data_IF_946994722746
#
_entry.id   IF_946994722746
#
_cell.length_a   1.000
_cell.length_b   1.000
_cell.length_c   1.000
_cell.angle_alpha   90.00
_cell.angle_beta   90.00
_cell.angle_gamma   90.00
#
_symmetry.space_group_name_H-M   'P 1'
#
loop_
_entity.id
_entity.type
_entity.pdbx_description
1 polymer ?
#
# COMPACT_ATOMS: atom_id res chain seq x y z
N UNK A 1 -2.14 10.51 64.06
CA UNK A 1 -1.45 10.65 62.31
C UNK A 1 -2.39 10.32 61.16
N UNK A 2 -3.41 10.65 60.62
CA UNK A 2 -3.86 10.29 59.34
C UNK A 2 -2.71 10.99 58.22
N UNK A 3 -2.40 9.99 57.90
CA UNK A 3 -1.38 10.34 56.29
C UNK A 3 -2.13 10.19 55.35
N UNK A 4 -3.16 11.67 54.61
CA UNK A 4 -3.64 11.54 53.34
C UNK A 4 -2.76 10.96 52.51
N UNK A 5 -2.58 10.37 51.40
CA UNK A 5 -1.71 10.79 50.06
C UNK A 5 -3.07 11.07 49.06
N UNK A 6 -2.32 11.90 48.33
CA UNK A 6 -3.18 12.36 47.24
C UNK A 6 -2.46 12.11 45.96
N UNK A 7 -3.12 11.44 45.40
CA UNK A 7 -2.92 10.74 43.57
C UNK A 7 -3.01 11.94 42.79
N UNK A 8 -1.87 12.22 42.07
CA UNK A 8 -2.54 13.30 40.61
C UNK A 8 -2.30 12.30 39.74
N UNK A 9 -3.07 11.94 39.28
CA UNK A 9 -3.60 11.67 37.94
C UNK A 9 -3.08 12.84 36.51
N UNK A 10 -2.72 12.61 35.98
CA UNK A 10 -1.86 13.33 35.07
C UNK A 10 -2.38 13.02 33.79
N UNK A 11 -3.73 13.35 33.27
CA UNK A 11 -4.08 12.86 32.13
C UNK A 11 -3.75 13.63 31.10
N UNK A 12 -2.88 12.81 29.90
CA UNK A 12 -2.14 12.88 29.07
C UNK A 12 -3.21 13.18 28.21
N UNK A 13 -3.07 14.75 26.93
CA UNK A 13 -4.26 14.91 26.16
C UNK A 13 -3.61 14.20 24.73
N UNK A 14 -4.47 13.38 24.73
CA UNK A 14 -4.38 13.14 22.84
C UNK A 14 -5.17 14.18 22.02
N UNK A 15 -4.03 14.45 21.43
CA UNK A 15 -4.76 15.40 20.21
C UNK A 15 -4.60 14.41 19.02
N UNK A 16 -6.40 14.17 18.69
CA UNK A 16 -6.82 13.33 17.93
C UNK A 16 -6.85 14.76 16.47
N UNK A 17 -5.66 14.12 16.02
CA UNK A 17 -5.51 14.95 14.28
C UNK A 17 -6.33 14.27 13.46
N UNK A 18 -7.30 14.98 13.08
CA UNK A 18 -8.36 14.16 11.98
C UNK A 18 -7.47 14.90 11.16
N UNK A 19 -6.87 14.23 10.49
CA UNK A 19 -6.75 13.60 8.69
C UNK A 19 -7.63 13.65 7.85
N UNK A 20 -7.77 14.50 7.33
CA UNK A 20 -8.49 15.21 5.78
C UNK A 20 -8.22 13.75 4.69
N UNK A 21 -8.82 13.29 4.18
CA UNK A 21 -8.70 12.29 2.79
C UNK A 21 -8.44 13.78 2.14
N UNK A 22 -7.34 13.35 1.43
CA UNK A 22 -6.97 13.88 0.06
C UNK A 22 -7.86 13.93 -1.19
N UNK A 23 -8.57 14.92 -1.99
CA UNK A 23 -9.11 14.85 -3.51
C UNK A 23 -7.88 13.56 -3.97
N UNK A 24 -9.03 13.81 -5.78
CA UNK A 24 -8.52 12.98 -6.76
C UNK A 24 -7.53 14.05 -7.00
N UNK A 25 -6.28 14.20 -7.82
CA UNK A 25 -5.55 15.26 -7.83
C UNK A 25 -5.94 15.22 -9.28
N UNK A 26 -5.77 16.82 -10.04
CA UNK A 26 -6.19 16.96 -11.06
C UNK A 26 -5.30 16.88 -12.98
N UNK A 27 -4.21 16.04 -12.68
CA UNK A 27 -2.27 16.08 -13.16
C UNK A 27 -1.84 16.94 -13.52
N UNK A 28 -2.13 18.06 -12.26
CA UNK A 28 -1.48 19.51 -12.31
C UNK A 28 -0.16 19.40 -11.77
N UNK A 29 1.43 19.85 -12.47
CA UNK A 29 2.20 19.71 -11.79
C UNK A 29 2.78 20.79 -10.92
N UNK A 30 3.56 20.89 -9.59
CA UNK A 30 4.17 22.15 -9.34
C UNK A 30 5.22 22.12 -10.29
N UNK A 31 5.54 23.83 -9.74
CA UNK A 31 6.62 24.54 -10.22
C UNK A 31 7.42 24.54 -8.93
N UNK A 32 8.74 24.06 -9.21
CA UNK A 32 9.91 24.28 -8.09
C UNK A 32 10.19 25.51 -8.34
N UNK A 33 10.87 25.76 -6.50
CA UNK A 33 10.81 27.25 -6.07
C UNK A 33 12.38 27.19 -5.84
N UNK A 34 13.37 26.24 -6.63
CA UNK A 34 14.59 26.12 -6.53
C UNK A 34 15.16 25.17 -6.31
N UNK A 35 16.22 24.75 -7.00
CA UNK A 35 17.46 23.52 -6.91
C UNK A 35 17.85 23.40 -5.70
N UNK A 36 17.95 22.39 -5.19
CA UNK A 36 19.68 21.89 -4.03
C UNK A 36 20.02 20.78 -4.26
N UNK A 37 21.15 20.59 -4.26
CA UNK A 37 22.36 19.05 -4.74
C UNK A 37 22.56 19.22 -3.25
N UNK A 38 22.77 17.78 -2.98
CA UNK A 38 23.13 16.97 -2.06
C UNK A 38 24.55 15.91 -2.91
N UNK A 39 25.87 15.67 -1.80
CA UNK A 39 26.64 14.93 -2.33
C UNK A 39 26.66 13.46 -1.57
N UNK A 40 25.45 13.23 -0.94
CA UNK A 40 24.89 11.79 0.04
C UNK A 40 23.48 11.94 0.29
N UNK A 41 22.83 11.36 1.17
CA UNK A 41 21.45 11.37 0.99
C UNK A 41 21.22 12.21 2.08
N UNK A 42 20.11 13.09 2.45
CA UNK A 42 19.71 14.15 3.49
C UNK A 42 19.13 13.10 4.09
N UNK A 43 19.17 12.92 5.42
CA UNK A 43 18.46 12.22 6.48
C UNK A 43 17.85 13.11 7.17
N UNK A 44 16.20 12.80 7.27
CA UNK A 44 15.22 13.67 8.17
C UNK A 44 14.95 12.24 9.54
N UNK A 45 15.63 13.15 10.26
CA UNK A 45 15.24 12.07 11.66
C UNK A 45 14.71 11.52 12.09
N UNK A 46 14.24 10.84 13.05
CA UNK A 46 13.40 10.32 14.02
C UNK A 46 12.37 11.18 14.50
N UNK A 47 11.00 10.88 13.82
CA UNK A 47 9.96 12.16 14.41
C UNK A 47 9.94 13.22 14.08
N UNK A 48 11.50 13.96 13.54
CA UNK A 48 11.25 15.34 12.40
C UNK A 48 10.15 15.29 10.90
N UNK A 49 10.00 16.51 10.90
CA UNK A 49 8.93 17.33 10.14
C UNK A 49 10.66 18.07 9.23
N UNK A 50 10.63 17.55 7.75
CA UNK A 50 11.24 18.51 6.74
C UNK A 50 10.39 19.14 5.73
N UNK A 51 10.22 19.94 5.75
CA UNK A 51 9.61 20.85 4.69
C UNK A 51 10.23 21.72 3.49
N UNK A 52 10.23 20.92 2.32
CA UNK A 52 11.30 21.47 1.23
C UNK A 52 10.85 23.01 0.53
N UNK A 53 9.74 23.25 0.51
CA UNK A 53 9.29 24.08 0.27
C UNK A 53 9.13 23.92 -1.20
N UNK A 54 8.70 23.01 -1.89
CA UNK A 54 8.74 22.75 -3.18
C UNK A 54 10.05 23.47 -4.13
N UNK A 55 11.00 22.91 -3.51
CA UNK A 55 12.57 23.03 -4.15
C UNK A 55 12.44 21.90 -4.72
N UNK A 56 13.70 21.29 -5.68
CA UNK A 56 14.12 20.14 -6.72
C UNK A 56 15.21 20.06 -5.44
N UNK A 57 14.96 18.64 -5.14
CA UNK A 57 16.09 18.15 -4.52
C UNK A 57 16.52 16.95 -5.35
N UNK A 58 18.12 17.01 -5.61
CA UNK A 58 18.69 16.01 -6.39
C UNK A 58 20.26 15.39 -5.65
N UNK A 59 20.83 14.90 -6.29
CA UNK A 59 21.75 14.28 -6.27
C UNK A 59 23.12 14.77 -7.37
N UNK A 60 24.19 15.34 -6.49
CA UNK A 60 25.17 16.37 -7.61
C UNK A 60 26.53 15.04 -8.03
N UNK A 61 26.53 13.84 -6.91
CA UNK A 61 27.59 12.77 -7.02
C UNK A 61 27.21 11.39 -7.29
N UNK A 62 25.79 11.60 -7.96
CA UNK A 62 25.46 10.21 -8.84
C UNK A 62 24.86 10.72 -10.27
N UNK A 63 24.62 9.27 -11.00
CA UNK A 63 23.79 9.58 -12.11
C UNK A 63 22.99 8.31 -12.32
N UNK A 64 21.44 8.25 -12.66
CA UNK A 64 20.66 7.30 -12.98
C UNK A 64 21.18 6.36 -13.94
N UNK A 65 21.35 4.71 -13.58
CA UNK A 65 21.71 3.66 -14.05
C UNK A 65 20.76 2.88 -14.20
N UNK A 66 18.99 3.62 -14.11
CA UNK A 66 18.31 2.51 -14.27
C UNK A 66 17.87 1.41 -13.38
N UNK A 67 17.46 0.42 -13.64
CA UNK A 67 16.76 -0.60 -12.84
C UNK A 67 18.02 -1.58 -12.13
N UNK A 68 19.33 -0.78 -11.79
CA UNK A 68 20.62 -0.97 -11.02
C UNK A 68 20.13 -1.03 -9.93
N UNK A 69 19.83 -2.16 -9.07
CA UNK A 69 19.81 -1.99 -7.24
C UNK A 69 21.30 -0.98 -6.57
N UNK A 70 20.63 -0.49 -6.10
CA UNK A 70 21.82 0.18 -5.15
C UNK A 70 21.87 0.98 -3.99
N UNK A 71 20.80 0.80 -3.30
CA UNK A 71 20.62 0.83 -1.56
C UNK A 71 20.46 2.40 -1.44
N UNK A 72 19.96 2.46 -0.12
CA UNK A 72 20.24 3.71 0.67
C UNK A 72 21.17 4.39 0.63
N UNK A 73 22.32 4.34 0.49
CA UNK A 73 23.32 4.92 0.10
C UNK A 73 23.34 6.58 -1.31
N UNK A 74 22.53 5.78 -2.44
CA UNK A 74 22.22 6.41 -3.54
C UNK A 74 20.64 7.19 -3.27
N UNK A 75 20.40 7.07 -2.47
CA UNK A 75 18.46 8.24 -1.70
C UNK A 75 18.98 9.29 -2.03
N UNK A 76 17.63 10.31 -2.71
CA UNK A 76 18.13 11.47 -2.18
C UNK A 76 17.49 11.76 -0.61
N UNK A 77 16.70 11.13 -0.03
CA UNK A 77 16.27 11.22 1.12
C UNK A 77 16.56 10.23 2.05
N UNK A 78 16.89 9.93 3.05
CA UNK A 78 16.41 9.10 4.08
C UNK A 78 15.49 9.56 5.18
N UNK A 79 14.33 9.01 4.91
CA UNK A 79 13.42 8.86 6.06
C UNK A 79 13.13 8.24 7.45
N UNK A 80 13.73 8.54 8.42
CA UNK A 80 13.52 7.61 9.20
C UNK A 80 12.60 7.50 9.99
N UNK A 81 12.61 6.67 11.29
CA UNK A 81 11.45 5.94 11.74
C UNK A 81 10.42 7.75 12.15
N UNK A 82 9.38 7.51 11.92
CA UNK A 82 8.01 8.02 12.30
C UNK A 82 8.57 9.72 11.69
N UNK A 83 9.55 9.87 10.77
CA UNK A 83 9.89 11.11 10.15
C UNK A 83 8.71 11.59 9.08
N UNK A 84 8.82 12.93 9.29
CA UNK A 84 8.07 13.52 7.68
C UNK A 84 8.82 14.64 6.49
N UNK A 85 9.16 13.93 5.48
CA UNK A 85 8.57 14.26 4.49
C UNK A 85 8.39 15.39 3.51
N UNK A 86 7.88 16.55 3.32
CA UNK A 86 6.51 16.83 2.86
C UNK A 86 7.06 18.68 1.58
N UNK A 87 6.39 18.77 0.80
CA UNK A 87 6.81 19.65 -0.11
C UNK A 87 8.02 19.73 -0.49
N UNK A 88 8.43 18.44 -1.41
CA UNK A 88 9.56 18.09 -1.94
C UNK A 88 9.18 17.82 -3.52
N UNK A 89 10.32 17.82 -4.52
CA UNK A 89 10.27 17.66 -5.66
C UNK A 89 12.35 16.79 -5.92
N UNK A 90 11.60 16.11 -6.13
CA UNK A 90 12.99 15.17 -6.57
C UNK A 90 13.09 15.09 -7.69
N UNK A 91 14.17 15.87 -8.19
CA UNK A 91 14.83 15.35 -9.74
C UNK A 91 15.20 14.18 -10.32
N UNK A 92 15.60 14.58 -11.77
CA UNK A 92 16.28 13.41 -12.17
C UNK A 92 17.80 12.50 -12.05
N UNK A 93 18.69 14.01 -11.69
CA UNK A 93 19.88 13.43 -10.92
C UNK A 93 19.25 12.97 -9.71
N UNK A 94 18.98 11.60 -9.57
CA UNK A 94 18.57 10.92 -8.45
C UNK A 94 19.27 8.92 -8.87
N UNK A 95 19.56 7.78 -8.06
CA UNK A 95 19.21 6.73 -8.54
C UNK A 95 18.14 6.24 -7.83
N UNK A 96 18.10 6.55 -6.41
CA UNK A 96 16.96 6.13 -5.33
C UNK A 96 16.04 7.11 -5.19
N UNK A 97 15.46 7.44 -5.02
CA UNK A 97 14.17 8.33 -4.54
C UNK A 97 14.26 9.16 -2.73
N UNK A 98 13.31 8.62 -2.80
CA UNK A 98 13.27 8.65 -1.08
C UNK A 98 13.22 7.13 -0.57
N UNK A 99 13.91 7.15 0.53
CA UNK A 99 13.63 5.82 1.44
C UNK A 99 12.90 5.95 2.72
N UNK A 100 11.74 5.04 3.73
CA UNK A 100 11.35 5.27 4.06
C UNK A 100 12.22 4.64 4.87
N UNK A 101 13.21 4.36 5.59
CA UNK A 101 13.79 3.63 6.54
C UNK A 101 13.30 3.46 8.08
N UNK A 102 13.38 1.71 8.33
CA UNK A 102 12.77 1.19 9.21
C UNK A 102 11.08 1.24 9.36
N UNK A 103 10.04 2.45 9.67
CA UNK A 103 8.83 2.15 9.30
C UNK A 103 8.29 3.95 9.74
N UNK A 104 6.38 3.73 9.48
CA UNK A 104 6.30 4.77 9.97
C UNK A 104 6.14 6.24 9.44
N UNK A 105 6.84 6.31 8.69
CA UNK A 105 7.80 7.72 7.85
C UNK A 105 6.17 8.43 7.08
N UNK A 106 5.61 9.70 7.30
CA UNK A 106 4.39 10.44 6.42
C UNK A 106 5.46 10.85 5.20
N UNK A 107 4.90 11.19 4.02
CA UNK A 107 5.29 11.65 2.58
C UNK A 107 4.00 12.13 2.21
N UNK A 108 4.06 13.59 2.60
CA UNK A 108 3.10 14.54 1.95
C UNK A 108 3.70 15.54 1.17
N UNK A 109 2.80 15.49 -0.17
CA UNK A 109 2.73 16.27 -1.20
C UNK A 109 4.56 16.27 -1.91
N UNK A 110 4.47 15.38 -2.02
CA UNK A 110 5.87 14.83 -3.05
C UNK A 110 6.17 14.76 -4.07
N UNK A 111 7.02 14.83 -4.89
CA UNK A 111 6.58 14.83 -6.21
C UNK A 111 8.23 14.27 -6.82
N UNK A 112 8.16 13.31 -7.74
CA UNK A 112 9.52 12.91 -8.62
C UNK A 112 9.10 13.31 -10.31
N UNK A 113 10.17 14.04 -10.55
CA UNK A 113 10.14 14.58 -11.84
C UNK A 113 10.64 13.37 -12.76
N UNK A 114 11.47 12.37 -12.32
CA UNK A 114 11.69 11.23 -13.06
C UNK A 114 12.35 10.37 -12.65
N UNK A 115 11.75 8.65 -12.63
CA UNK A 115 11.63 7.73 -11.07
C UNK A 115 13.07 7.15 -12.11
N UNK A 116 14.08 6.85 -11.46
CA UNK A 116 15.19 6.28 -12.15
C UNK A 116 14.63 4.56 -11.97
N UNK A 117 15.01 4.41 -10.58
CA UNK A 117 14.50 2.61 -10.17
C UNK A 117 13.50 2.48 -9.14
N UNK A 118 13.69 3.30 -8.23
CA UNK A 118 11.69 3.45 -7.56
C UNK A 118 11.74 4.96 -6.66
N UNK A 119 10.47 5.43 -7.20
CA UNK A 119 10.56 6.51 -6.49
C UNK A 119 10.33 6.60 -5.09
N UNK A 120 9.68 5.53 -3.99
CA UNK A 120 9.51 5.38 -2.67
C UNK A 120 10.04 3.83 -2.44
N UNK A 121 10.69 3.90 -1.48
CA UNK A 121 10.68 2.24 -0.80
C UNK A 121 10.83 2.76 0.53
N UNK A 122 9.59 1.39 1.18
CA UNK A 122 9.14 1.35 2.40
C UNK A 122 9.87 0.53 2.79
N UNK A 123 10.93 0.31 3.57
CA UNK A 123 11.35 -0.56 4.23
C UNK A 123 11.42 -0.66 5.73
N UNK A 124 11.80 -1.86 6.76
CA UNK A 124 11.85 -2.44 7.90
C UNK A 124 10.42 -3.04 9.02
N UNK A 125 9.82 -2.22 9.88
CA UNK A 125 8.65 -2.31 10.53
C UNK A 125 8.44 -3.55 11.14
N UNK A 126 6.92 -3.38 11.59
CA UNK A 126 6.65 -4.45 12.29
C UNK A 126 4.80 -4.58 11.63
N UNK A 127 4.13 -5.72 11.63
CA UNK A 127 2.52 -5.64 11.38
C UNK A 127 1.62 -4.56 11.89
N UNK A 128 2.15 -3.56 12.72
CA UNK A 128 1.33 -2.77 13.05
C UNK A 128 1.69 -1.58 12.45
N UNK A 129 3.17 -1.22 11.76
CA UNK A 129 3.51 0.03 11.65
C UNK A 129 2.48 0.17 10.24
N UNK A 130 2.60 1.89 10.32
CA UNK A 130 1.87 2.56 8.89
C UNK A 130 2.74 4.07 8.46
N UNK A 131 3.27 3.71 7.40
CA UNK A 131 3.39 4.51 6.69
C UNK A 131 2.31 5.81 5.91
N UNK A 132 2.47 6.82 5.52
CA UNK A 132 1.56 7.60 4.94
C UNK A 132 2.16 8.15 3.75
N UNK A 133 1.76 7.98 2.37
CA UNK A 133 1.57 9.19 1.13
C UNK A 133 0.59 9.59 0.88
N UNK A 134 0.43 11.03 1.11
CA UNK A 134 -0.41 11.91 1.12
C UNK A 134 -0.08 12.75 0.25
N UNK A 135 -0.95 13.16 -0.97
CA UNK A 135 -0.77 14.51 -2.32
C UNK A 135 0.51 13.65 -3.36
N UNK A 136 1.11 14.65 -3.54
CA UNK A 136 2.30 14.48 -4.72
C UNK A 136 1.99 13.56 -5.85
N UNK A 137 3.26 13.17 -6.66
CA UNK A 137 2.52 12.32 -7.69
C UNK A 137 4.26 11.89 -8.70
N UNK A 138 4.12 10.71 -9.14
CA UNK A 138 5.28 10.62 -9.87
C UNK A 138 5.23 10.27 -11.34
N UNK A 139 6.30 10.46 -11.72
CA UNK A 139 6.39 10.14 -13.45
C UNK A 139 7.70 9.50 -14.35
N UNK A 140 7.67 9.02 -15.42
CA UNK A 140 8.34 7.93 -15.86
C UNK A 140 9.38 7.21 -15.32
N UNK A 141 8.15 6.18 -14.06
CA UNK A 141 8.97 5.05 -13.61
C UNK A 141 8.81 3.98 -14.09
N UNK A 142 10.21 3.11 -14.97
CA UNK A 142 9.88 2.34 -15.72
C UNK A 142 9.47 1.16 -14.91
N UNK A 143 9.65 0.65 -13.91
CA UNK A 143 9.15 -0.61 -12.90
C UNK A 143 7.89 -0.41 -11.78
N UNK A 144 8.71 0.40 -11.25
CA UNK A 144 7.75 0.80 -10.08
C UNK A 144 7.87 1.82 -9.34
N UNK A 145 6.62 2.80 -8.83
CA UNK A 145 6.54 3.97 -8.04
C UNK A 145 6.92 3.80 -6.86
N UNK A 146 5.99 2.95 -5.68
CA UNK A 146 6.02 3.24 -4.61
C UNK A 146 6.31 1.13 -4.05
N UNK A 147 7.85 0.95 -3.41
CA UNK A 147 8.26 -0.65 -3.22
C UNK A 147 7.77 -0.77 -1.84
N UNK A 148 7.13 -1.59 -1.45
CA UNK A 148 7.27 -2.15 -0.26
C UNK A 148 7.56 -3.44 0.30
N UNK A 149 8.97 -3.37 1.00
CA UNK A 149 9.57 -4.01 1.37
C UNK A 149 10.02 -4.59 2.56
N UNK A 150 9.17 -3.20 3.78
CA UNK A 150 9.16 -3.67 5.62
C UNK A 150 8.01 -4.73 5.49
N UNK A 151 7.72 -4.78 6.74
CA UNK A 151 6.26 -5.16 7.26
C UNK A 151 5.26 -3.44 7.32
N UNK A 152 4.28 -4.26 7.51
CA UNK A 152 2.66 -3.24 8.15
C UNK A 152 1.87 -2.81 7.07
N UNK A 153 1.11 -1.56 6.69
CA UNK A 153 0.50 -0.84 6.46
C UNK A 153 0.97 0.38 5.20
N UNK A 154 1.08 0.41 4.28
CA UNK A 154 1.28 1.75 3.26
C UNK A 154 -0.21 2.13 2.94
N UNK A 155 -0.56 3.39 3.12
CA UNK A 155 -1.84 4.02 2.65
C UNK A 155 -1.15 5.33 1.76
N UNK A 156 -1.86 5.15 0.87
CA UNK A 156 -1.55 6.39 -0.62
C UNK A 156 -2.76 6.85 -0.99
N UNK A 157 -2.97 8.09 -0.81
CA UNK A 157 -4.12 8.85 -0.88
C UNK A 157 -4.00 10.52 -1.92
N UNK A 158 -4.81 10.50 -2.41
CA UNK A 158 -4.77 11.58 -3.56
C UNK A 158 -2.99 11.31 -4.47
N UNK A 159 -2.85 10.64 -4.80
CA UNK A 159 -1.39 10.76 -5.72
C UNK A 159 -1.75 10.25 -6.95
N UNK A 160 -0.83 11.34 -8.01
CA UNK A 160 -0.94 11.25 -9.48
C UNK A 160 0.03 10.67 -9.86
N UNK A 161 0.19 9.36 -10.91
CA UNK A 161 0.93 9.04 -11.37
C UNK A 161 0.77 9.04 -13.15
N UNK A 162 2.21 9.16 -13.47
CA UNK A 162 2.19 9.53 -15.21
C UNK A 162 3.15 8.45 -15.81
N UNK A 163 2.64 7.57 -16.65
CA UNK A 163 3.65 6.48 -17.49
C UNK A 163 4.31 5.78 -16.22
N UNK A 164 3.77 4.80 -16.09
CA UNK A 164 4.75 3.76 -14.83
C UNK A 164 4.29 2.49 -14.89
N UNK A 165 5.60 1.82 -14.86
CA UNK A 165 5.14 0.26 -14.52
C UNK A 165 4.09 0.32 -13.83
N UNK A 166 4.43 -0.01 -12.47
CA UNK A 166 3.66 -0.68 -11.13
C UNK A 166 3.24 1.07 -10.00
N UNK A 167 2.07 0.92 -9.88
CA UNK A 167 2.16 2.52 -8.64
C UNK A 167 2.98 1.82 -7.41
N UNK A 168 1.96 0.70 -7.08
CA UNK A 168 2.60 0.49 -5.82
C UNK A 168 2.38 -1.52 -6.41
N UNK A 169 4.54 -2.17 -5.47
CA UNK A 169 4.80 -3.48 -5.65
C UNK A 169 4.85 -3.87 -3.74
N UNK A 170 4.44 -4.77 -3.85
CA UNK A 170 4.53 -5.43 -2.13
C UNK A 170 5.95 -6.17 -2.81
N UNK A 171 6.99 -6.07 -2.05
CA UNK A 171 8.35 -6.87 -2.76
C UNK A 171 7.88 -8.40 -2.62
N UNK A 172 8.34 -8.66 -3.83
CA UNK A 172 8.13 -10.32 -3.54
C UNK A 172 9.33 -11.33 -3.75
N UNK A 173 10.21 -10.61 -3.33
CA UNK A 173 11.68 -11.14 -3.07
C UNK A 173 11.95 -11.02 -1.17
N UNK A 174 11.26 -9.94 -0.87
CA UNK A 174 11.65 -9.80 0.53
C UNK A 174 11.12 -10.54 1.40
N UNK A 175 11.32 -12.22 1.36
CA UNK A 175 10.87 -12.97 2.30
C UNK A 175 9.53 -12.94 2.58
N UNK A 176 8.81 -13.96 3.44
CA UNK A 176 7.48 -14.14 4.00
C UNK A 176 6.99 -12.56 4.77
N UNK A 177 6.58 -11.72 4.98
CA UNK A 177 6.10 -10.97 4.94
C UNK A 177 4.57 -10.71 4.13
N UNK A 178 3.46 -10.19 5.35
CA UNK A 178 2.28 -9.87 4.78
C UNK A 178 2.32 -8.24 4.86
N UNK A 179 1.69 -7.58 3.72
CA UNK A 179 1.73 -6.33 3.69
C UNK A 179 0.24 -6.41 3.42
N UNK A 180 0.19 -4.89 3.80
CA UNK A 180 -1.08 -3.94 3.90
C UNK A 180 -1.32 -3.03 2.55
N UNK A 181 -1.51 -2.74 1.82
CA UNK A 181 -1.98 -1.48 1.33
C UNK A 181 -3.46 -0.64 1.04
N UNK A 182 -3.67 0.19 1.67
CA UNK A 182 -4.97 1.34 0.83
C UNK A 182 -4.57 2.56 -0.27
N UNK A 183 -5.29 2.55 -1.07
CA UNK A 183 -4.79 3.18 -1.87
C UNK A 183 -6.45 4.05 -2.37
N UNK A 184 -6.52 5.56 -2.07
CA UNK A 184 -7.59 6.12 -2.20
C UNK A 184 -7.40 7.32 -3.29
N UNK A 185 -8.27 7.48 -3.93
CA UNK A 185 -8.44 9.07 -4.96
C UNK A 185 -6.69 9.59 -5.52
N UNK A 186 -6.79 8.20 -6.53
CA UNK A 186 -5.92 8.24 -7.01
C UNK A 186 -5.76 8.62 -8.39
N UNK A 187 -5.09 9.36 -9.47
CA UNK A 187 -5.32 9.51 -10.88
C UNK A 187 -4.00 8.87 -11.56
N UNK A 188 -4.37 7.99 -11.96
CA UNK A 188 -2.94 7.07 -13.05
C UNK A 188 -3.31 7.16 -14.42
N UNK A 189 -2.28 7.97 -15.39
CA UNK A 189 -2.10 7.81 -16.56
C UNK A 189 -0.96 6.85 -17.01
N UNK A 190 -1.76 6.06 -18.16
CA UNK A 190 -0.63 5.62 -18.73
C UNK A 190 0.02 4.36 -17.86
N UNK A 191 -0.88 3.21 -17.32
CA UNK A 191 -0.01 2.51 -16.15
C UNK A 191 0.15 1.41 -17.59
N UNK A 192 1.19 0.62 -17.25
CA UNK A 192 1.95 -0.65 -18.74
C UNK A 192 1.77 -1.77 -17.53
N UNK A 193 1.49 -1.80 -16.09
CA UNK A 193 1.42 -3.23 -15.61
C UNK A 193 0.40 -3.39 -14.97
N UNK A 194 0.06 -2.42 -13.63
CA UNK A 194 -0.57 -2.32 -13.06
C UNK A 194 -0.47 -1.18 -11.99
N UNK A 195 -2.07 -0.83 -11.69
CA UNK A 195 -2.27 0.09 -10.12
C UNK A 195 -1.19 -0.53 -8.35
N UNK A 196 -1.73 -2.09 -8.68
CA UNK A 196 -1.19 -2.72 -7.20
C UNK A 196 -1.27 -3.87 -7.75
N UNK A 197 0.46 -4.57 -7.39
CA UNK A 197 0.64 -5.77 -6.97
C UNK A 197 1.53 -6.47 -5.57
N UNK A 198 0.15 -7.27 -5.29
CA UNK A 198 0.55 -8.41 -4.09
C UNK A 198 1.22 -9.39 -4.05
N UNK A 199 1.42 -10.25 -3.05
CA UNK A 199 1.74 -11.55 -3.18
C UNK A 199 0.64 -12.76 -2.50
N UNK A 200 -0.17 -13.60 -2.74
CA UNK A 200 -0.84 -13.93 -2.38
C UNK A 200 -0.75 -15.25 -1.41
N UNK A 201 0.41 -15.87 -1.40
CA UNK A 201 0.79 -16.64 -0.77
C UNK A 201 1.32 -16.04 0.99
N UNK A 202 1.90 -14.86 0.92
CA UNK A 202 2.37 -14.12 1.77
C UNK A 202 1.09 -13.26 2.61
N UNK A 203 0.01 -13.97 2.19
CA UNK A 203 -1.61 -13.16 2.87
C UNK A 203 -1.66 -11.59 2.80
N UNK A 204 -0.94 -10.93 1.72
CA UNK A 204 -0.99 -9.71 1.63
C UNK A 204 -2.88 -9.10 1.37
N UNK A 205 -2.67 -7.95 1.61
CA UNK A 205 -4.40 -7.15 0.95
C UNK A 205 -4.37 -6.27 0.47
N UNK A 206 -4.82 -5.89 -0.64
CA UNK A 206 -4.97 -4.32 -1.09
C UNK A 206 -6.27 -3.88 -0.76
N UNK A 207 -6.85 -2.99 -0.83
CA UNK A 207 -8.34 -2.27 -0.64
C UNK A 207 -7.69 -0.66 -1.49
N UNK A 208 -8.58 -0.73 -2.73
CA UNK A 208 -8.75 0.49 -4.01
C UNK A 208 -9.90 1.36 -3.83
N UNK A 209 -9.87 2.40 -3.85
CA UNK A 209 -11.02 3.14 -3.59
C UNK A 209 -11.08 4.33 -4.61
N UNK A 210 -12.09 4.71 -5.38
CA UNK A 210 -11.95 6.27 -6.18
C UNK A 210 -10.47 6.60 -6.85
N UNK A 211 -10.62 5.29 -7.70
CA UNK A 211 -9.23 5.41 -8.60
C UNK A 211 -9.62 5.67 -9.89
N UNK A 212 -9.10 6.83 -10.64
CA UNK A 212 -8.74 7.79 -12.26
C UNK A 212 -8.39 7.00 -13.10
N UNK A 213 -7.90 6.71 -14.00
CA UNK A 213 -7.10 5.97 -14.93
C UNK A 213 -7.48 6.48 -16.40
N UNK A 214 -6.43 7.04 -16.75
CA UNK A 214 -6.55 7.26 -18.13
C UNK A 214 -5.46 7.02 -19.06
N UNK A 215 -5.89 5.98 -20.11
CA UNK A 215 -4.76 5.25 -20.80
C UNK A 215 -5.55 4.75 -22.40
N UNK A 216 -4.55 4.46 -23.16
CA UNK A 216 -5.13 4.52 -24.70
C UNK A 216 -5.49 2.71 -24.33
N UNK A 217 -3.89 2.33 -23.85
CA UNK A 217 -4.02 0.69 -23.69
C UNK A 217 -4.80 0.52 -22.31
N UNK A 218 -5.65 -1.24 -22.65
CA UNK A 218 -5.83 -1.55 -21.52
C UNK A 218 -5.01 -3.04 -21.13
N UNK A 219 -3.94 -3.32 -21.76
CA UNK A 219 -2.91 -4.13 -20.77
C UNK A 219 -2.89 -4.17 -19.42
N UNK A 220 -3.00 -3.00 -18.56
CA UNK A 220 -2.68 -3.47 -16.93
C UNK A 220 -3.74 -3.88 -16.27
N UNK A 221 -2.93 -4.25 -15.13
CA UNK A 221 -4.24 -4.64 -14.24
C UNK A 221 -4.51 -3.57 -12.74
N UNK A 222 -5.98 -3.51 -12.73
CA UNK A 222 -6.42 -2.37 -11.23
C UNK A 222 -5.19 -2.75 -10.31
N UNK A 223 -5.45 -4.65 -10.16
CA UNK A 223 -5.05 -5.03 -8.90
C UNK A 223 -4.22 -7.10 -9.51
N UNK A 224 -3.08 -6.80 -9.23
CA UNK A 224 -2.15 -8.18 -9.41
C UNK A 224 -2.05 -8.66 -8.30
N UNK A 225 -1.63 -10.30 -8.38
CA UNK A 225 -1.15 -10.78 -7.36
C UNK A 225 0.08 -11.89 -7.87
N UNK A 226 0.73 -12.06 -7.49
CA UNK A 226 1.73 -12.70 -7.69
C UNK A 226 2.10 -13.84 -6.70
N UNK A 227 2.82 -15.36 -6.92
CA UNK A 227 3.50 -16.11 -5.69
C UNK A 227 4.91 -15.24 -5.46
N UNK A 228 5.59 -14.90 -3.90
CA UNK A 228 6.35 -13.98 -3.68
C UNK A 228 7.11 -15.59 -3.71
N UNK A 229 9.04 -15.43 -3.93
CA UNK A 229 9.57 -16.19 -3.20
C UNK A 229 10.79 -15.60 -2.53
N UNK A 230 11.64 -15.91 -1.67
CA UNK A 230 12.81 -15.86 -1.40
C UNK A 230 14.03 -15.99 -2.22
N UNK A 231 13.71 -17.33 -3.24
CA UNK A 231 14.64 -17.76 -4.42
C UNK A 231 14.10 -17.25 -5.73
N UNK A 232 14.58 -16.78 -6.40
CA UNK A 232 14.27 -16.22 -7.64
C UNK A 232 13.12 -15.68 -7.84
N UNK A 233 12.56 -15.21 -9.37
CA UNK A 233 11.54 -14.18 -9.34
C UNK A 233 10.11 -14.33 -8.98
N UNK A 234 9.16 -13.40 -8.57
CA UNK A 234 8.01 -14.18 -8.25
C UNK A 234 7.20 -13.98 -9.71
N UNK A 235 6.19 -15.38 -9.36
CA UNK A 235 5.12 -15.96 -10.58
C UNK A 235 4.30 -15.34 -10.62
N UNK A 236 3.52 -14.73 -11.38
CA UNK A 236 2.26 -13.84 -11.36
C UNK A 236 1.36 -14.88 -11.76
N UNK A 237 0.09 -14.74 -10.76
CA UNK A 237 -0.81 -15.86 -10.72
C UNK A 237 -2.06 -15.55 -11.19
N UNK A 238 -2.68 -14.15 -11.13
CA UNK A 238 -3.72 -13.59 -11.66
C UNK A 238 -4.02 -11.99 -10.96
N UNK A 239 -5.00 -11.81 -11.62
CA UNK A 239 -5.47 -9.74 -11.58
C UNK A 239 -7.05 -9.79 -11.44
N UNK A 240 -7.41 -9.16 -10.89
CA UNK A 240 -8.81 -8.30 -10.70
C UNK A 240 -9.50 -8.51 -9.16
N UNK A 241 -10.38 -8.74 -8.93
CA UNK A 241 -11.11 -8.41 -7.58
C UNK A 241 -10.71 -9.92 -7.11
N UNK A 242 -10.26 -10.00 -5.35
CA UNK A 242 -10.02 -11.09 -5.28
C UNK A 242 -10.26 -11.21 -3.55
N UNK A 243 -11.47 -10.96 -2.94
CA UNK A 243 -11.30 -11.14 -1.62
C UNK A 243 -10.47 -11.88 -0.66
N UNK A 244 -9.68 -11.79 0.95
CA UNK A 244 -9.15 -10.16 0.85
C UNK A 244 -8.49 -9.66 -0.08
N UNK A 245 -7.48 -10.64 -0.67
CA UNK A 245 -5.95 -9.85 -1.69
C UNK A 245 -6.37 -8.61 -2.28
N UNK A 246 -7.61 -8.36 -3.07
CA UNK A 246 -7.49 -7.83 -3.74
C UNK A 246 -9.27 -6.77 -4.06
N UNK A 247 -9.35 -5.58 -2.76
CA UNK A 247 -10.79 -5.15 -2.30
C UNK A 247 -11.18 -4.07 -3.08
N UNK A 248 -12.02 -4.27 -4.36
CA UNK A 248 -12.49 -2.75 -4.71
C UNK A 248 -14.14 -3.01 -5.01
N UNK A 249 -14.88 -1.95 -5.70
CA UNK A 249 -15.94 -2.39 -6.29
C UNK A 249 -15.43 -1.85 -7.38
N UNK A 250 -16.58 -2.59 -8.74
CA UNK A 250 -15.86 -1.16 -10.31
C UNK A 250 -16.21 -0.29 -10.53
N UNK A 251 -17.48 0.28 -9.22
CA UNK A 251 -17.50 1.65 -9.25
C UNK A 251 -16.89 2.85 -8.48
N UNK A 252 -15.62 2.32 -8.51
CA UNK A 252 -14.26 2.95 -7.42
C UNK A 252 -13.45 3.30 -8.50
N UNK A 253 -13.42 2.00 -9.88
CA UNK A 253 -12.55 2.37 -11.12
C UNK A 253 -13.02 2.92 -11.81
N UNK A 254 -12.42 4.42 -12.41
CA UNK A 254 -13.28 5.12 -13.22
C UNK A 254 -12.27 5.09 -14.61
N UNK A 255 -12.23 4.82 -15.49
CA UNK A 255 -11.41 4.43 -16.82
C UNK A 255 -11.83 5.53 -17.84
N UNK A 256 -11.04 6.59 -18.49
CA UNK A 256 -10.94 7.32 -19.48
C UNK A 256 -12.01 7.93 -18.91
N UNK A 257 -12.87 8.47 -17.92
CA UNK A 257 -13.81 9.16 -17.37
C UNK A 257 -13.10 10.81 -17.11
N UNK A 258 -13.75 12.13 -17.06
CA UNK A 258 -13.67 13.16 -17.06
C UNK A 258 -13.08 13.34 -15.74
N UNK A 259 -11.90 13.78 -15.25
CA UNK A 259 -10.77 13.34 -13.93
C UNK A 259 -11.57 14.85 -13.15
N UNK A 260 -11.86 15.80 -13.87
CA UNK A 260 -12.47 16.91 -13.22
C UNK A 260 -13.86 16.87 -12.39
N UNK A 261 -14.33 15.65 -13.07
CA UNK A 261 -15.60 15.57 -12.02
C UNK A 261 -15.96 14.72 -11.14
N UNK A 262 -14.07 13.96 -10.46
CA UNK A 262 -13.86 13.40 -9.17
C UNK A 262 -14.46 13.97 -8.14
N UNK A 263 -14.84 13.25 -7.16
CA UNK A 263 -15.42 13.53 -6.10
C UNK A 263 -14.44 12.96 -5.11
N UNK A 264 -14.08 13.45 -4.20
CA UNK A 264 -13.19 13.20 -2.87
C UNK A 264 -14.01 11.77 -2.02
N UNK A 265 -13.83 10.96 -2.26
CA UNK A 265 -14.39 9.72 -0.74
C UNK A 265 -13.53 9.77 0.22
N UNK A 266 -14.99 10.27 1.65
CA UNK A 266 -14.32 10.49 3.14
C UNK A 266 -14.65 9.10 3.22
N UNK A 267 -13.43 8.33 3.46
CA UNK A 267 -12.67 7.03 4.26
C UNK A 267 -14.07 6.47 5.85
N UNK A 268 -15.31 6.44 5.48
CA UNK A 268 -15.86 6.56 6.77
C UNK A 268 -17.24 5.75 6.52
N UNK A 269 -17.02 4.31 6.60
CA UNK A 269 -17.82 3.30 6.23
C UNK A 269 -17.33 2.32 7.47
N UNK A 270 -17.49 2.40 9.02
CA UNK A 270 -18.04 1.92 10.03
C UNK A 270 -19.60 1.83 10.50
N UNK A 271 -20.55 0.31 9.88
CA UNK A 271 -21.65 0.45 10.03
C UNK A 271 -22.13 0.45 11.51
N UNK A 272 -21.86 1.01 12.40
CA UNK A 272 -22.12 0.42 13.96
C UNK A 272 -23.68 0.71 14.18
N UNK A 273 -24.50 -0.68 13.85
CA UNK A 273 -25.21 -0.98 14.01
C UNK A 273 -25.76 -0.18 15.87
N UNK A 274 -26.16 0.55 16.11
CA UNK A 274 -27.05 0.93 17.46
C UNK A 274 -28.16 0.61 17.69
N UNK A 275 -28.42 -0.45 18.88
CA UNK A 275 -29.51 -0.91 19.44
C UNK A 275 -29.75 0.03 20.59
N UNK A 276 -30.59 0.96 20.39
CA UNK A 276 -31.56 2.28 21.41
C UNK A 276 -32.37 1.37 22.23
N UNK A 277 -32.07 1.03 23.79
CA UNK A 277 -32.92 0.76 24.24
C UNK A 277 -33.01 1.23 25.56
N UNK A 278 -33.95 2.07 26.01
CA UNK A 278 -34.14 3.19 27.11
C UNK A 278 -34.24 2.36 28.27
N UNK A 279 -33.38 2.67 29.70
CA UNK A 279 -33.96 2.52 30.69
C UNK A 279 -35.13 3.71 31.29
N UNK A 280 -36.27 2.76 32.15
CA UNK A 280 -37.03 3.17 32.87
C UNK A 280 -37.44 2.42 33.67
N UNK A 281 -37.73 2.72 35.19
CA UNK A 281 -37.68 1.74 36.32
C UNK A 281 -39.29 1.90 36.84
N UNK A 282 -39.67 0.79 37.76
CA UNK A 282 -40.45 0.64 38.87
C UNK A 282 -41.67 0.10 38.98
N UNK A 283 -41.97 -0.91 39.42
CA UNK A 283 -42.45 -1.57 40.75
C UNK A 283 -43.85 -2.52 40.44
N UNK A 284 -43.99 -3.57 41.29
CA UNK A 284 -44.72 -3.86 42.12
C UNK A 284 -45.48 -6.07 41.10
N UNK A 285 -45.41 -6.86 41.58
CA UNK A 285 -46.00 -7.70 42.09
C UNK A 285 -46.56 -8.62 41.62
N UNK A 286 -46.33 -9.98 41.95
CA UNK A 286 -47.26 -11.34 42.35
C UNK A 286 -46.91 -12.22 41.33
N UNK A 287 -46.40 -13.95 41.48
CA UNK A 287 -46.56 -15.03 42.04
C UNK A 287 -47.13 -16.08 40.76
N UNK A 288 -45.97 -17.14 40.30
CA UNK A 288 -46.45 -17.54 39.60
C UNK A 288 -45.10 -19.04 39.24
N UNK A 289 -44.98 -19.89 40.38
CA UNK A 289 -44.23 -21.51 40.68
C UNK A 289 -44.36 -22.00 39.00
N UNK A 290 -43.40 -22.54 38.31
CA UNK A 290 -42.29 -23.82 39.08
C UNK A 290 -41.35 -24.09 38.05
N UNK A 291 -40.39 -24.43 38.39
CA UNK A 291 -39.50 -25.36 37.85
C UNK A 291 -39.47 -26.60 37.81
N UNK A 292 -39.01 -27.78 37.00
CA UNK A 292 -37.09 -27.60 36.54
C UNK A 292 -37.39 -28.57 35.58
N UNK A 293 -36.34 -28.56 34.86
CA UNK A 293 -34.91 -29.35 35.33
C UNK A 293 -35.04 -30.71 33.85
N UNK A 294 -34.16 -30.79 32.99
CA UNK A 294 -33.24 -32.09 32.55
C UNK A 294 -33.72 -33.44 32.38
N UNK A 295 -33.22 -33.99 31.30
CA UNK A 295 -32.02 -34.98 31.35
C UNK A 295 -32.44 -35.80 30.02
N UNK A 296 -31.18 -35.79 29.23
CA UNK A 296 -30.66 -36.82 28.56
C UNK A 296 -31.42 -37.97 27.94
N UNK A 297 -31.57 -38.74 26.50
CA UNK A 297 -30.12 -39.44 26.24
C UNK A 297 -30.67 -39.64 24.54
N UNK A 298 -29.51 -39.98 24.23
CA UNK A 298 -29.18 -41.41 23.04
C UNK A 298 -29.82 -41.66 21.94
N UNK A 299 -29.78 -42.07 20.66
CA UNK A 299 -28.75 -43.28 20.15
C UNK A 299 -29.21 -43.21 19.06
N UNK A 300 -27.88 -43.91 17.92
CA UNK A 300 -27.87 -44.49 16.76
C UNK A 300 -27.94 -43.92 15.84
N UNK A 301 -27.20 -43.25 14.62
CA UNK A 301 -26.07 -44.80 13.94
C UNK A 301 -26.60 -44.58 12.89
N UNK A 302 -25.44 -44.32 11.47
CA UNK A 302 -25.09 -45.37 10.24
C UNK A 302 -26.39 -44.39 8.89
N UNK A 303 -25.39 -44.21 7.73
CA UNK A 303 -24.58 -45.33 7.09
C UNK A 303 -23.24 -44.55 6.02
N UNK A 304 -22.38 -45.00 5.99
CA UNK A 304 -21.37 -44.82 5.36
C UNK A 304 -22.28 -44.74 3.80
N UNK A 305 -21.13 -44.41 2.55
CA UNK A 305 -21.09 -44.97 1.23
C UNK A 305 -20.25 -43.97 0.87
N UNK A 306 -18.89 -44.66 0.37
CA UNK A 306 -17.74 -44.52 -0.53
C UNK A 306 -18.27 -44.52 -1.68
N UNK A 307 -17.69 -43.83 -3.17
CA UNK A 307 -16.88 -43.61 -4.35
C UNK A 307 -16.22 -43.17 -4.63
N UNK A 308 -15.02 -43.56 -5.60
CA UNK A 308 -13.59 -43.52 -5.51
C UNK A 308 -13.54 -42.67 -6.66
N UNK A 309 -11.65 -42.02 -7.13
CA UNK A 309 -11.15 -41.25 -7.73
C UNK A 309 -10.70 -42.25 -9.70
N UNK A 310 -10.41 -41.01 -10.37
CA UNK A 310 -9.94 -41.04 -11.26
C UNK A 310 -9.31 -40.23 -12.06
N UNK A 311 -8.04 -40.59 -13.18
CA UNK A 311 -6.96 -39.30 -12.56
C UNK A 311 -6.20 -39.00 -12.95
N UNK A 312 -4.64 -38.10 -13.35
CA UNK A 312 -3.46 -37.56 -14.00
C UNK A 312 -3.55 -38.08 -15.11
N UNK A 313 -3.13 -37.40 -16.30
CA UNK A 313 -2.29 -37.44 -17.22
C UNK A 313 -1.87 -36.31 -17.21
N UNK A 314 -0.20 -36.35 -17.33
CA UNK A 314 1.15 -35.55 -18.06
C UNK A 314 1.01 -35.94 -19.38
N UNK A 315 1.48 -34.85 -20.18
CA UNK A 315 2.21 -34.68 -21.62
C UNK A 315 3.28 -33.42 -21.17
N UNK A 316 4.53 -33.87 -21.71
CA UNK A 316 5.33 -33.32 -21.70
C UNK A 316 6.20 -33.46 -23.22
N UNK A 317 6.10 -32.31 -23.56
CA UNK A 317 7.18 -32.01 -24.96
C UNK A 317 7.79 -30.60 -24.99
N UNK A 318 9.30 -31.24 -24.79
CA UNK A 318 10.52 -30.13 -25.10
C UNK A 318 10.94 -30.81 -26.88
N UNK A 319 11.27 -29.19 -27.49
CA UNK A 319 12.26 -29.85 -29.00
C UNK A 319 13.18 -28.47 -28.81
N UNK A 320 14.17 -29.07 -28.91
CA UNK A 320 15.54 -27.67 -28.57
C UNK A 320 16.29 -27.86 -30.11
N UNK A 321 16.87 -26.60 -30.05
CA UNK A 321 17.74 -26.46 -31.33
C UNK A 321 17.46 -25.65 -32.84
N UNK A 322 18.21 -24.34 -32.94
CA UNK A 322 18.97 -24.47 -33.79
C UNK A 322 19.77 -23.18 -33.97
N UNK A 323 21.16 -23.29 -33.13
CA UNK A 323 21.96 -22.37 -33.72
C UNK A 323 22.96 -23.21 -34.34
N UNK A 324 23.39 -21.63 -35.23
CA UNK A 324 24.66 -21.63 -36.02
C UNK A 324 24.85 -20.80 -36.89
N UNK A 325 26.17 -20.30 -37.00
CA UNK A 325 27.15 -19.77 -38.13
C UNK A 325 26.88 -18.42 -38.65
N UNK A 326 27.67 -17.53 -39.32
CA UNK A 326 28.91 -16.92 -38.88
C UNK A 326 29.01 -15.82 -39.45
N UNK A 327 30.35 -15.21 -39.21
CA UNK A 327 30.76 -13.99 -39.65
C UNK A 327 31.26 -13.08 -40.29
N UNK A 328 31.71 -11.80 -40.72
CA UNK A 328 32.54 -11.20 -41.40
C UNK A 328 32.27 -10.18 -42.54
N UNK A 329 32.58 -8.95 -43.11
CA UNK A 329 34.16 -8.41 -42.51
C UNK A 329 34.05 -7.16 -41.78
#
# INVERSE_FOLDING_TARGET
MVRTFTVIVTFAAFTVTTVSAASVPDGTWPTSQGDVYYTEPYTVAAGETFDGGLKTYQRSDITCEGQEESGSSTAVFLVEAGGTLKNVIIGADQMEGVHCDDHDCTIENVWWDDVCEDALSIKGGSASSVSTVTGGGARNADDKVIQHNGYGTVKIDGFYADTFGKLYRSCGTCGDKQRFVTVSNVYAVNPSVSIVTVNENYGDEATLSNIWISSDDDGYAVCAWSEGSEDGEPTELGDGIKDSLCQYLESDIHVNEDVSTATSTSSNTTTTTTSTSTIASTSTSATGTSAPSSAASTTSSSSASTETPVPSSDDKASAASSAASAPRP
#
